data_IF_606091889673
#
_entry.id   IF_606091889673
#
_cell.length_a   1.000
_cell.length_b   1.000
_cell.length_c   1.000
_cell.angle_alpha   90.00
_cell.angle_beta   90.00
_cell.angle_gamma   90.00
#
_symmetry.space_group_name_H-M   'P 1'
#
loop_
_entity.id
_entity.type
_entity.pdbx_description
1 polymer ?
#
# COMPACT_ATOMS: atom_id res chain seq x y z
N UNK A 1 43.79 9.24 -6.03
CA UNK A 1 42.64 9.80 -5.55
C UNK A 1 41.83 8.53 -5.51
N UNK A 2 41.67 7.12 -5.20
CA UNK A 2 40.97 6.27 -5.06
C UNK A 2 39.48 6.73 -4.95
N UNK A 3 38.37 6.50 -5.90
CA UNK A 3 37.42 7.06 -6.48
C UNK A 3 36.70 6.07 -5.45
N UNK A 4 35.76 6.34 -4.80
CA UNK A 4 35.26 5.73 -3.23
C UNK A 4 34.30 5.11 -4.50
N UNK A 5 34.13 3.28 -4.29
CA UNK A 5 33.51 2.30 -4.83
C UNK A 5 31.92 2.73 -4.82
N UNK A 6 30.76 3.56 -5.77
CA UNK A 6 29.87 3.75 -4.69
C UNK A 6 29.00 2.52 -5.21
N UNK A 7 28.17 2.10 -4.02
CA UNK A 7 27.51 0.90 -3.59
C UNK A 7 26.25 1.43 -4.69
N UNK A 8 26.29 0.11 -5.72
CA UNK A 8 24.81 0.20 -6.46
C UNK A 8 23.84 -0.12 -5.15
N UNK A 9 23.07 0.33 -5.14
CA UNK A 9 21.63 -0.54 -4.26
C UNK A 9 21.55 -1.63 -5.32
N UNK A 10 21.11 -2.47 -4.46
CA UNK A 10 21.04 -4.13 -4.89
C UNK A 10 19.69 -4.28 -5.73
N UNK A 11 19.39 -5.37 -6.60
CA UNK A 11 17.85 -5.21 -7.14
C UNK A 11 17.17 -5.85 -6.12
N UNK A 12 16.08 -5.55 -6.53
CA UNK A 12 14.48 -5.90 -5.56
C UNK A 12 14.85 -7.33 -4.96
N UNK A 13 15.01 -8.34 -6.48
CA UNK A 13 14.49 -9.41 -6.36
C UNK A 13 15.61 -9.95 -4.77
N UNK A 14 17.29 -9.09 -4.99
CA UNK A 14 17.91 -9.61 -3.83
C UNK A 14 18.18 -9.30 -3.07
N UNK A 15 17.31 -8.40 -2.47
CA UNK A 15 16.77 -7.73 -1.10
C UNK A 15 15.80 -8.79 -0.56
N UNK A 16 14.74 -9.20 -1.66
CA UNK A 16 13.75 -10.18 -1.32
C UNK A 16 14.19 -11.45 -1.03
N UNK A 17 15.58 -12.12 -1.46
CA UNK A 17 16.10 -12.89 -1.64
C UNK A 17 16.73 -13.39 -0.14
N UNK A 18 17.15 -12.26 0.57
CA UNK A 18 18.49 -12.23 1.57
C UNK A 18 16.85 -12.25 3.02
N UNK A 19 15.62 -11.65 2.69
CA UNK A 19 14.96 -11.37 3.72
C UNK A 19 14.54 -12.95 3.62
N UNK A 20 14.09 -13.54 2.52
CA UNK A 20 13.94 -14.92 2.57
C UNK A 20 14.25 -15.81 3.47
N UNK A 21 15.83 -15.60 3.18
CA UNK A 21 17.20 -16.22 3.93
C UNK A 21 17.03 -16.17 5.35
N UNK A 22 17.10 -14.60 5.92
CA UNK A 22 16.49 -14.11 7.22
C UNK A 22 15.35 -14.88 7.79
N UNK A 23 14.25 -15.18 7.07
CA UNK A 23 12.94 -15.94 7.67
C UNK A 23 13.03 -17.12 7.59
N UNK A 24 14.01 -17.47 6.97
CA UNK A 24 14.57 -19.37 6.77
C UNK A 24 15.40 -19.32 7.66
N UNK A 25 16.36 -18.74 8.24
CA UNK A 25 17.21 -18.89 9.31
C UNK A 25 16.53 -18.83 10.26
N UNK A 26 15.70 -18.23 10.84
CA UNK A 26 14.99 -17.71 12.45
C UNK A 26 14.03 -19.03 12.23
N UNK A 27 13.72 -19.73 11.45
CA UNK A 27 13.14 -20.54 11.84
C UNK A 27 13.56 -22.04 12.88
N UNK A 28 15.06 -21.85 12.70
CA UNK A 28 16.00 -22.73 13.32
C UNK A 28 16.22 -22.47 14.81
N UNK A 29 16.15 -20.86 14.84
CA UNK A 29 16.31 -19.87 16.06
C UNK A 29 15.13 -20.09 16.94
N UNK A 30 14.29 -19.68 16.51
CA UNK A 30 12.80 -19.08 16.75
C UNK A 30 11.50 -20.36 17.34
N UNK A 31 11.63 -21.15 18.56
CA UNK A 31 10.78 -21.83 18.56
C UNK A 31 9.73 -21.99 18.07
N UNK A 32 8.70 -23.45 17.49
CA UNK A 32 7.46 -23.21 17.08
C UNK A 32 6.52 -23.11 18.10
N UNK A 33 5.47 -22.32 17.74
CA UNK A 33 4.20 -22.37 18.95
C UNK A 33 3.48 -21.91 18.01
N UNK A 34 1.90 -21.74 19.06
CA UNK A 34 0.83 -21.45 18.21
C UNK A 34 -0.01 -20.63 19.18
N UNK A 35 -1.29 -20.36 19.25
CA UNK A 35 -2.21 -20.33 19.70
C UNK A 35 -3.54 -20.48 19.35
N UNK A 36 -4.29 -21.08 20.48
CA UNK A 36 -5.45 -21.36 19.89
C UNK A 36 -6.43 -20.36 19.28
N UNK A 37 -7.11 -21.23 18.20
CA UNK A 37 -8.34 -20.08 17.46
C UNK A 37 -9.13 -20.68 17.37
N UNK A 38 -10.28 -19.87 17.60
CA UNK A 38 -11.95 -20.02 17.65
C UNK A 38 -12.42 -19.32 16.50
N UNK A 39 -13.48 -20.01 15.89
CA UNK A 39 -14.65 -19.08 14.73
C UNK A 39 -15.40 -18.24 16.14
N UNK A 40 -15.15 -16.79 15.33
CA UNK A 40 -15.99 -16.15 15.96
C UNK A 40 -17.81 -15.98 15.45
N UNK A 41 -18.64 -16.62 15.90
CA UNK A 41 -20.38 -15.93 15.37
C UNK A 41 -20.57 -15.39 15.14
N UNK A 42 -20.19 -14.26 15.53
CA UNK A 42 -20.88 -13.07 15.32
C UNK A 42 -20.51 -12.67 13.74
N UNK A 43 -19.51 -12.76 13.51
CA UNK A 43 -18.60 -12.12 13.00
C UNK A 43 -17.88 -13.06 11.62
N UNK A 44 -18.00 -14.36 11.88
CA UNK A 44 -17.31 -15.34 10.96
C UNK A 44 -16.06 -15.45 10.71
N UNK A 45 -15.33 -14.70 11.50
CA UNK A 45 -13.52 -14.23 11.63
C UNK A 45 -12.92 -15.61 12.55
N UNK A 46 -11.94 -15.97 11.74
CA UNK A 46 -11.07 -16.65 12.94
C UNK A 46 -10.14 -15.70 13.51
N UNK A 47 -10.62 -15.94 15.19
CA UNK A 47 -9.94 -14.98 16.13
C UNK A 47 -8.97 -16.03 17.01
N UNK A 48 -8.14 -15.13 17.41
CA UNK A 48 -7.01 -15.46 18.20
C UNK A 48 -7.42 -15.61 20.24
N UNK A 49 -7.27 -17.00 20.48
CA UNK A 49 -7.96 -17.25 22.02
C UNK A 49 -6.68 -16.24 23.06
N UNK A 50 -6.77 -15.18 24.06
CA UNK A 50 -5.86 -14.65 24.89
C UNK A 50 -5.55 -15.62 26.12
N UNK A 51 -4.19 -15.74 25.74
CA UNK A 51 -3.27 -16.79 26.82
C UNK A 51 -3.51 -18.11 26.47
N UNK A 52 -3.92 -18.42 25.27
CA UNK A 52 -3.61 -19.69 24.94
C UNK A 52 -2.58 -20.13 24.25
N UNK A 53 -1.68 -19.16 24.21
CA UNK A 53 -0.17 -19.24 23.15
C UNK A 53 0.66 -20.92 23.56
N UNK A 54 0.92 -21.40 23.18
CA UNK A 54 1.68 -22.84 23.72
C UNK A 54 2.64 -23.12 22.67
N UNK A 55 4.03 -23.95 23.15
CA UNK A 55 5.22 -24.43 22.39
C UNK A 55 4.48 -25.85 21.85
N UNK A 56 4.87 -26.09 20.86
CA UNK A 56 4.50 -26.79 19.77
C UNK A 56 6.22 -27.33 19.47
N UNK A 57 6.03 -29.02 19.03
CA UNK A 57 7.12 -29.27 18.16
C UNK A 57 7.82 -28.40 16.49
N UNK A 58 9.14 -28.11 16.92
CA UNK A 58 9.79 -27.50 16.20
C UNK A 58 10.02 -28.25 14.93
N UNK A 59 9.54 -27.14 13.73
CA UNK A 59 9.57 -27.85 12.00
C UNK A 59 10.39 -27.05 11.35
N UNK A 60 11.68 -26.66 11.84
CA UNK A 60 12.11 -25.71 10.90
C UNK A 60 12.43 -26.49 9.15
N UNK A 61 12.10 -25.22 8.54
CA UNK A 61 12.15 -25.06 7.05
C UNK A 61 13.44 -25.96 6.69
N UNK A 62 13.15 -26.89 5.79
CA UNK A 62 13.99 -27.18 5.34
C UNK A 62 14.60 -26.33 3.85
N UNK A 63 16.60 -25.94 3.82
CA UNK A 63 16.68 -25.08 2.82
C UNK A 63 16.42 -25.60 1.53
N UNK A 64 16.43 -26.68 1.61
CA UNK A 64 15.82 -27.07 -0.15
C UNK A 64 14.11 -27.16 -0.65
N UNK A 65 13.56 -26.78 0.55
CA UNK A 65 12.39 -26.21 0.29
C UNK A 65 11.64 -24.77 -0.27
N UNK A 66 12.68 -24.05 0.10
CA UNK A 66 12.69 -22.94 -0.28
C UNK A 66 12.19 -22.48 -2.00
N UNK A 67 12.73 -23.27 -2.99
CA UNK A 67 12.00 -22.97 -4.35
C UNK A 67 10.58 -22.95 -3.93
N UNK A 68 10.22 -24.58 -3.84
CA UNK A 68 8.86 -24.98 -3.65
C UNK A 68 8.15 -23.87 -2.56
N UNK A 69 8.32 -22.92 -1.51
CA UNK A 69 7.57 -21.87 -0.84
C UNK A 69 7.94 -20.77 -1.39
N UNK A 70 8.38 -20.31 -2.50
CA UNK A 70 8.24 -19.21 -3.70
C UNK A 70 7.14 -19.66 -4.61
N UNK A 71 7.16 -20.63 -4.95
CA UNK A 71 6.10 -20.92 -5.78
C UNK A 71 4.75 -21.13 -5.20
N UNK A 72 4.64 -21.43 -3.78
CA UNK A 72 3.52 -21.40 -2.59
C UNK A 72 2.91 -19.68 -2.75
N UNK A 73 4.14 -18.92 -2.32
CA UNK A 73 3.86 -17.59 -2.44
C UNK A 73 3.49 -16.93 -3.45
N UNK A 74 4.11 -17.29 -4.67
CA UNK A 74 3.29 -16.85 -6.13
C UNK A 74 1.81 -17.35 -6.18
N UNK A 75 1.17 -18.91 -5.99
CA UNK A 75 0.15 -19.30 -5.83
C UNK A 75 -1.20 -18.65 -4.92
N UNK A 76 -0.53 -18.43 -3.51
CA UNK A 76 -1.29 -17.50 -2.63
C UNK A 76 -1.41 -15.82 -2.93
N UNK A 77 -0.75 -15.56 -3.57
CA UNK A 77 -0.62 -14.53 -4.28
C UNK A 77 -1.49 -14.17 -5.90
N UNK A 78 -1.75 -15.24 -6.44
CA UNK A 78 -2.53 -15.20 -7.89
C UNK A 78 -3.54 -13.97 -7.77
N UNK A 79 -4.53 -14.01 -7.36
CA UNK A 79 -5.47 -12.99 -7.29
C UNK A 79 -5.13 -11.87 -7.23
N UNK A 80 -3.81 -11.00 -7.19
CA UNK A 80 -3.21 -9.78 -6.49
C UNK A 80 -2.76 -9.42 -8.01
N UNK A 81 -1.70 -10.74 -8.52
CA UNK A 81 -0.83 -10.80 -9.72
C UNK A 81 -1.83 -10.63 -11.16
N UNK A 82 -2.96 -11.05 -11.06
CA UNK A 82 -3.83 -11.44 -11.87
C UNK A 82 -4.53 -10.27 -12.00
N UNK A 83 -5.21 -9.24 -10.72
CA UNK A 83 -5.77 -8.10 -11.01
C UNK A 83 -4.97 -7.46 -11.74
N UNK A 84 -3.68 -7.11 -11.35
CA UNK A 84 -2.94 -6.01 -11.51
C UNK A 84 -2.04 -6.71 -13.44
N UNK A 85 -1.97 -7.45 -13.40
CA UNK A 85 -2.01 -8.05 -14.96
C UNK A 85 -2.99 -7.32 -15.69
N UNK A 86 -4.20 -7.45 -15.45
CA UNK A 86 -5.08 -7.30 -15.95
C UNK A 86 -5.39 -5.40 -15.93
N UNK A 87 -5.14 -5.34 -14.95
CA UNK A 87 -5.09 -3.50 -14.92
C UNK A 87 -4.07 -3.11 -15.73
N UNK A 88 -3.10 -3.31 -16.09
CA UNK A 88 -1.54 -3.23 -17.04
C UNK A 88 -1.99 -2.85 -18.33
N UNK A 89 -2.87 -4.51 -18.81
CA UNK A 89 -3.59 -4.77 -20.03
C UNK A 89 -4.43 -3.63 -20.46
N UNK A 90 -5.25 -3.21 -19.55
CA UNK A 90 -6.70 -2.64 -19.60
C UNK A 90 -5.95 -0.72 -19.55
N UNK A 91 -5.33 -0.47 -18.68
CA UNK A 91 -4.67 1.09 -18.73
C UNK A 91 -3.76 0.77 -20.17
N UNK A 92 -2.65 0.01 -20.81
CA UNK A 92 -1.91 0.16 -21.74
C UNK A 92 -2.84 0.39 -23.04
N UNK A 93 -4.03 -0.43 -23.30
CA UNK A 93 -5.27 -0.02 -24.13
C UNK A 93 -6.05 1.36 -24.03
N UNK A 94 -6.13 1.91 -22.96
CA UNK A 94 -6.95 3.57 -22.87
C UNK A 94 -5.35 4.25 -22.87
N UNK A 95 -4.43 4.08 -22.41
CA UNK A 95 -3.06 5.43 -22.87
C UNK A 95 -3.19 5.29 -24.08
N UNK A 96 -2.85 4.01 -24.61
CA UNK A 96 -2.44 4.23 -26.32
C UNK A 96 -3.50 4.74 -26.90
N UNK A 97 -4.62 4.89 -26.51
CA UNK A 97 -5.80 6.28 -27.02
C UNK A 97 -5.33 7.60 -27.20
N UNK A 98 -4.60 7.51 -26.23
CA UNK A 98 -4.36 9.19 -26.22
C UNK A 98 -4.91 10.23 -25.39
N UNK A 99 -6.16 9.64 -25.00
CA UNK A 99 -7.25 10.27 -24.39
C UNK A 99 -6.71 11.11 -23.00
N UNK A 100 -6.12 10.27 -21.99
CA UNK A 100 -5.52 10.34 -21.02
C UNK A 100 -4.18 11.07 -20.80
N UNK A 101 -3.64 11.42 -22.23
CA UNK A 101 -2.43 12.43 -22.22
C UNK A 101 -3.31 14.17 -22.57
N UNK A 102 -4.18 13.34 -23.29
CA UNK A 102 -4.59 14.91 -23.44
C UNK A 102 -5.42 15.40 -22.43
N UNK A 103 -6.39 14.72 -21.31
CA UNK A 103 -6.99 15.14 -20.51
C UNK A 103 -5.51 15.84 -19.72
N UNK A 104 -4.81 14.87 -18.67
CA UNK A 104 -3.63 15.29 -18.36
C UNK A 104 -2.84 16.52 -18.94
N UNK A 105 -2.81 17.03 -20.37
CA UNK A 105 -2.20 18.20 -21.07
C UNK A 105 -3.16 19.03 -20.64
N UNK A 106 -4.50 19.27 -20.77
CA UNK A 106 -5.51 20.17 -20.23
C UNK A 106 -5.62 20.50 -19.30
N UNK A 107 -5.58 19.56 -18.08
CA UNK A 107 -5.31 19.82 -16.36
C UNK A 107 -4.16 20.48 -15.96
N UNK A 108 -2.97 20.42 -16.18
CA UNK A 108 -1.39 21.00 -16.66
C UNK A 108 -1.35 22.38 -17.08
N UNK A 109 -2.40 22.62 -18.01
CA UNK A 109 -2.30 24.15 -18.50
C UNK A 109 -3.35 25.00 -16.83
N UNK A 110 -4.30 24.29 -16.13
CA UNK A 110 -5.05 24.69 -15.75
C UNK A 110 -4.20 25.25 -14.14
N UNK A 111 -3.37 24.08 -14.03
CA UNK A 111 -2.64 24.26 -13.04
C UNK A 111 -1.17 24.76 -13.36
N UNK A 112 -0.47 25.31 -14.13
CA UNK A 112 0.61 25.77 -14.64
C UNK A 112 0.88 27.02 -13.50
N UNK A 113 0.19 27.57 -13.28
CA UNK A 113 -0.09 28.91 -12.35
C UNK A 113 1.10 28.49 -11.43
N UNK A 114 -0.26 27.22 -10.39
CA UNK A 114 0.46 26.61 -9.33
C UNK A 114 -0.02 25.21 -9.27
N UNK A 115 1.39 24.74 -10.18
CA UNK A 115 1.96 23.67 -10.82
C UNK A 115 1.94 22.41 -9.05
N UNK A 116 2.40 23.25 -8.03
CA UNK A 116 2.13 21.93 -6.41
C UNK A 116 1.33 22.20 -5.89
N UNK A 117 0.07 23.13 -6.50
CA UNK A 117 -1.03 22.65 -5.21
C UNK A 117 -2.04 21.49 -5.94
N UNK A 118 -1.56 21.03 -6.98
CA UNK A 118 -1.87 19.69 -7.40
C UNK A 118 -1.69 18.45 -6.38
N UNK A 119 -0.91 18.44 -5.92
CA UNK A 119 -0.52 17.51 -4.81
C UNK A 119 -1.59 17.39 -3.77
N UNK A 120 -1.37 18.61 -2.66
CA UNK A 120 -2.49 18.44 -1.24
C UNK A 120 -4.04 18.05 -2.50
N UNK A 121 -4.27 18.38 -3.57
CA UNK A 121 -5.46 18.14 -3.73
C UNK A 121 -5.56 16.54 -4.30
N UNK A 122 -5.03 16.29 -4.93
CA UNK A 122 -4.32 14.39 -4.91
C UNK A 122 -4.75 13.63 -3.76
N UNK A 123 -3.76 13.92 -3.22
CA UNK A 123 -3.65 13.79 -1.56
C UNK A 123 -4.57 13.23 -1.18
N UNK A 124 -5.54 14.87 -0.67
CA UNK A 124 -6.40 14.44 -0.09
C UNK A 124 -8.10 14.01 -1.18
N UNK A 125 -8.11 13.75 -2.15
CA UNK A 125 -9.06 12.91 -3.05
C UNK A 125 -8.52 11.49 -2.50
N UNK A 126 -7.27 11.56 -2.73
CA UNK A 126 -7.21 9.53 -2.76
C UNK A 126 -6.94 9.22 -1.18
N UNK A 127 -7.23 10.48 -0.14
CA UNK A 127 -7.70 9.95 1.34
C UNK A 127 -8.52 9.87 1.65
N UNK A 128 -9.89 10.59 0.33
CA UNK A 128 -11.55 10.10 1.00
C UNK A 128 -11.10 8.53 0.67
N UNK A 129 -10.81 7.93 -0.55
CA UNK A 129 -11.00 6.71 -0.95
C UNK A 129 -9.90 5.77 -0.05
N UNK A 130 -9.11 6.01 0.52
CA UNK A 130 -8.50 5.20 1.85
C UNK A 130 -9.30 5.36 2.95
N UNK A 131 -9.97 6.55 3.70
CA UNK A 131 -10.44 6.74 4.59
C UNK A 131 -11.80 6.16 4.61
N UNK A 132 -12.60 6.26 3.38
CA UNK A 132 -14.17 5.66 3.64
C UNK A 132 -14.08 4.42 2.64
N UNK A 133 -13.51 3.88 1.88
CA UNK A 133 -13.67 2.27 1.34
C UNK A 133 -12.24 1.41 1.49
N UNK A 134 -11.59 1.76 2.03
CA UNK A 134 -10.32 1.50 3.11
C UNK A 134 -9.10 1.17 1.59
N UNK A 135 -9.31 1.69 0.73
CA UNK A 135 -8.89 1.23 -0.83
C UNK A 135 -7.36 1.68 -0.63
N UNK A 136 -6.25 0.49 -0.82
CA UNK A 136 -5.10 0.58 -0.58
C UNK A 136 -4.21 0.15 -1.83
N UNK A 137 -4.21 -1.19 -2.35
CA UNK A 137 -3.97 -1.84 -3.61
C UNK A 137 -4.65 -1.55 -4.78
N UNK A 138 -5.95 -0.78 -4.29
CA UNK A 138 -6.64 -0.36 -5.57
C UNK A 138 -6.46 0.76 -6.26
N UNK A 139 -5.76 1.62 -5.33
CA UNK A 139 -5.30 2.71 -5.92
C UNK A 139 -4.08 3.13 -6.92
N UNK A 140 -3.43 1.78 -7.02
CA UNK A 140 -2.33 1.46 -8.38
C UNK A 140 -2.95 1.57 -9.86
N UNK A 141 -4.28 1.69 -9.99
CA UNK A 141 -4.86 2.17 -10.82
C UNK A 141 -5.23 3.72 -11.21
N UNK A 142 -4.94 4.41 -10.59
CA UNK A 142 -4.45 5.85 -10.60
C UNK A 142 -2.94 6.17 -10.89
N UNK A 143 -2.34 5.66 -10.62
CA UNK A 143 -0.75 5.85 -10.76
C UNK A 143 -0.64 6.46 -11.88
N UNK A 144 -0.68 5.86 -12.87
CA UNK A 144 -0.69 6.16 -14.35
C UNK A 144 -1.02 7.58 -14.44
N UNK A 145 -2.49 8.24 -14.01
CA UNK A 145 -2.65 9.27 -14.12
C UNK A 145 -2.00 10.35 -13.38
N UNK A 146 -1.77 10.24 -12.11
CA UNK A 146 -0.82 10.96 -11.52
C UNK A 146 0.68 10.98 -12.22
N UNK A 147 1.06 10.35 -12.39
CA UNK A 147 2.69 10.27 -13.41
C UNK A 147 2.38 10.99 -14.31
N UNK A 148 1.07 10.59 -15.46
CA UNK A 148 1.72 11.81 -16.92
C UNK A 148 1.09 13.03 -16.18
N UNK A 149 0.09 13.32 -15.23
CA UNK A 149 -0.38 14.96 -14.95
C UNK A 149 1.09 15.61 -14.42
N UNK A 150 1.77 14.83 -13.54
CA UNK A 150 2.98 15.50 -12.58
C UNK A 150 4.14 15.92 -13.99
N UNK A 151 4.33 14.96 -14.77
CA UNK A 151 5.15 14.90 -16.26
C UNK A 151 4.87 16.11 -16.99
N UNK A 152 3.74 16.31 -17.12
CA UNK A 152 2.96 17.71 -18.06
C UNK A 152 3.14 18.57 -17.06
N UNK A 153 3.47 18.47 -15.56
CA UNK A 153 3.78 20.07 -15.07
C UNK A 153 4.96 20.19 -14.53
N UNK A 154 6.20 19.42 -15.13
CA UNK A 154 7.52 19.72 -15.54
C UNK A 154 7.94 19.19 -13.71
N UNK A 155 7.30 18.10 -13.11
CA UNK A 155 7.74 17.64 -12.06
C UNK A 155 8.09 15.83 -12.35
N UNK A 156 8.71 15.22 -11.56
CA UNK A 156 8.75 13.95 -11.87
C UNK A 156 7.92 12.61 -11.45
N UNK A 157 8.42 11.26 -12.11
CA UNK A 157 7.01 10.39 -11.47
C UNK A 157 7.28 10.12 -10.33
N UNK A 158 8.11 10.26 -9.35
CA UNK A 158 8.15 9.82 -7.95
C UNK A 158 7.23 10.72 -7.32
N UNK A 159 7.38 12.40 -7.90
CA UNK A 159 6.21 12.98 -7.26
C UNK A 159 4.45 12.41 -7.87
N UNK A 160 4.80 12.15 -8.85
CA UNK A 160 3.18 11.84 -9.62
C UNK A 160 2.60 10.53 -9.02
N UNK A 161 3.60 9.44 -8.37
CA UNK A 161 3.14 8.16 -8.13
C UNK A 161 2.89 9.05 -6.41
N UNK A 162 3.55 9.62 -5.85
CA UNK A 162 3.43 9.81 -4.20
C UNK A 162 1.88 10.37 -4.06
N UNK A 163 1.44 11.58 -5.13
CA UNK A 163 0.69 11.99 -4.31
C UNK A 163 -0.55 11.35 -4.38
N UNK A 164 -0.45 10.30 -5.38
CA UNK A 164 -1.71 9.36 -5.45
C UNK A 164 -1.39 8.05 -4.06
N UNK A 165 -0.55 7.08 -4.19
CA UNK A 165 -0.68 5.97 -3.27
C UNK A 165 -0.55 6.71 -1.94
N UNK A 166 0.36 8.26 -1.67
CA UNK A 166 0.56 8.69 -0.14
C UNK A 166 -0.51 8.99 0.53
N UNK A 167 -1.51 9.70 -0.45
CA UNK A 167 -2.69 10.20 -0.50
C UNK A 167 -3.56 8.99 0.52
N UNK A 168 -4.15 8.03 -0.72
CA UNK A 168 -4.54 6.69 -0.21
C UNK A 168 -4.04 6.06 1.45
N UNK A 169 -2.19 6.01 1.12
CA UNK A 169 -2.46 5.52 2.24
C UNK A 169 -2.35 6.63 3.45
N UNK A 170 -2.43 7.81 3.72
CA UNK A 170 -2.67 8.43 5.01
C UNK A 170 -4.21 8.90 5.30
N UNK A 171 -5.01 8.07 3.93
CA UNK A 171 -6.54 7.83 4.71
C UNK A 171 -6.93 6.64 5.16
N UNK A 172 -6.14 5.75 4.45
CA UNK A 172 -6.29 4.42 4.91
C UNK A 172 -5.82 4.15 6.35
N UNK A 173 -4.61 4.96 7.10
CA UNK A 173 -4.28 5.23 8.45
C UNK A 173 -4.71 5.77 9.06
N UNK A 174 -5.38 6.80 8.62
CA UNK A 174 -6.27 7.53 9.68
C UNK A 174 -7.45 6.66 10.19
N UNK A 175 -8.19 6.39 8.94
CA UNK A 175 -9.17 4.94 9.10
C UNK A 175 -10.27 5.35 9.11
N UNK A 176 -10.76 6.48 9.23
CA UNK A 176 -12.11 7.58 9.75
C UNK A 176 -13.78 6.02 9.59
N UNK A 177 -13.49 5.24 8.49
CA UNK A 177 -14.54 4.67 8.22
C UNK A 177 -14.47 3.52 7.54
N UNK A 178 -13.02 3.48 7.38
CA UNK A 178 -12.35 1.60 6.81
C UNK A 178 -12.47 0.97 7.89
N UNK A 179 -13.82 0.08 6.71
CA UNK A 179 -14.21 -1.11 7.69
C UNK A 179 -13.39 -2.81 7.33
N UNK A 180 -11.92 -2.82 6.77
CA UNK A 180 -11.23 -3.84 6.75
C UNK A 180 -10.19 -3.48 7.63
N UNK A 181 -9.69 -2.24 8.10
CA UNK A 181 -8.83 -2.47 9.03
C UNK A 181 -9.12 -1.62 10.40
N UNK A 182 -9.80 -0.80 10.54
CA UNK A 182 -10.61 -0.08 11.69
C UNK A 182 -11.46 -0.41 12.75
N UNK A 183 -12.25 -1.14 11.51
CA UNK A 183 -14.28 -1.32 11.59
C UNK A 183 -13.23 -2.30 12.25
N UNK A 184 -12.76 -3.51 11.75
CA UNK A 184 -12.28 -4.77 11.84
C UNK A 184 -12.03 -4.91 13.70
N UNK A 185 -11.14 -3.63 13.71
CA UNK A 185 -9.89 -4.05 15.07
C UNK A 185 -10.93 -3.39 16.51
N UNK A 186 -11.85 -2.14 15.79
CA UNK A 186 -13.02 -1.71 16.80
C UNK A 186 -14.03 -2.81 16.82
N UNK A 187 -14.28 -3.90 16.17
CA UNK A 187 -15.13 -4.86 16.37
C UNK A 187 -14.38 -5.85 17.23
N UNK A 188 -13.42 -6.38 17.34
CA UNK A 188 -12.78 -7.41 18.08
C UNK A 188 -12.60 -6.79 20.02
N UNK A 189 -12.36 -5.18 19.85
CA UNK A 189 -12.31 -4.35 20.64
C UNK A 189 -13.77 -4.22 21.71
N UNK A 190 -14.56 -4.65 21.03
CA UNK A 190 -15.96 -4.37 21.37
C UNK A 190 -16.50 -2.76 21.98
N UNK A 191 -15.90 -2.26 20.44
CA UNK A 191 -16.04 -0.72 20.71
C UNK A 191 -16.94 -0.45 19.53
N UNK A 192 -18.09 0.74 19.15
CA UNK A 192 -18.50 0.92 18.44
C UNK A 192 -18.25 1.06 17.05
N UNK A 193 -18.75 0.76 15.81
CA UNK A 193 -17.90 1.15 15.14
C UNK A 193 -17.66 2.63 14.87
N UNK A 194 -16.63 2.11 14.26
CA UNK A 194 -15.87 4.27 13.65
C UNK A 194 -16.14 5.41 14.97
N UNK A 195 -16.36 4.44 15.70
CA UNK A 195 -16.01 5.50 16.98
C UNK A 195 -14.86 6.29 17.53
N UNK A 196 -14.60 7.31 17.29
CA UNK A 196 -13.39 8.01 18.08
C UNK A 196 -13.11 8.99 16.72
N UNK A 197 -13.77 9.12 15.94
CA UNK A 197 -13.78 10.10 14.63
C UNK A 197 -13.35 11.49 14.70
N UNK A 198 -13.60 12.31 15.80
CA UNK A 198 -12.69 13.35 16.05
C UNK A 198 -11.23 13.84 16.06
N UNK A 199 -10.87 12.44 16.40
CA UNK A 199 -9.67 12.42 16.86
C UNK A 199 -8.36 11.86 15.66
N UNK A 200 -8.86 11.02 14.86
CA UNK A 200 -8.96 10.65 13.55
C UNK A 200 -9.25 11.01 12.55
N UNK A 201 -9.58 12.25 12.45
CA UNK A 201 -10.41 13.50 11.40
C UNK A 201 -8.83 14.18 11.87
N UNK A 202 -8.71 15.02 12.99
CA UNK A 202 -7.06 15.61 13.68
C UNK A 202 -6.42 14.99 13.08
N UNK A 203 -5.59 13.78 12.92
CA UNK A 203 -4.81 12.55 13.15
C UNK A 203 -4.94 12.94 10.58
N UNK A 204 -6.12 12.80 10.42
CA UNK A 204 -5.39 12.61 9.11
C UNK A 204 -5.38 14.40 8.37
N UNK A 205 -5.61 15.61 9.30
CA UNK A 205 -5.11 16.53 8.75
C UNK A 205 -3.79 16.69 8.81
N UNK A 206 -3.38 16.43 10.10
CA UNK A 206 -2.13 16.47 10.50
C UNK A 206 -1.12 15.45 9.17
N UNK A 207 -1.26 14.68 9.19
CA UNK A 207 -1.07 13.68 7.67
C UNK A 207 -0.95 14.27 6.70
N UNK A 208 -1.98 14.59 6.06
CA UNK A 208 -2.32 14.95 5.08
C UNK A 208 -1.21 16.22 5.16
N UNK A 209 -1.11 17.26 5.92
CA UNK A 209 -0.33 18.54 5.66
C UNK A 209 0.91 17.94 6.16
N UNK A 210 1.21 17.44 6.70
CA UNK A 210 3.25 16.95 6.97
C UNK A 210 3.42 16.39 5.34
N UNK A 211 2.64 15.43 4.71
CA UNK A 211 2.92 14.66 3.71
C UNK A 211 2.96 15.21 2.15
N UNK A 212 1.58 16.52 2.75
CA UNK A 212 2.30 17.32 1.48
C UNK A 212 2.68 18.48 1.21
N UNK A 213 3.27 19.10 2.73
CA UNK A 213 4.90 19.60 2.54
C UNK A 213 5.94 19.00 2.08
N UNK A 214 6.00 17.65 2.66
CA UNK A 214 7.18 16.91 2.50
C UNK A 214 7.20 16.71 0.69
N UNK A 215 6.03 16.21 -0.07
CA UNK A 215 6.04 16.27 -1.46
C UNK A 215 6.69 17.50 -2.11
N UNK A 216 5.61 18.31 -1.64
CA UNK A 216 6.23 19.70 -2.07
C UNK A 216 7.30 20.39 -2.18
N UNK A 217 8.20 20.09 -1.19
CA UNK A 217 9.80 20.16 -0.91
C UNK A 217 10.45 19.61 -1.81
N UNK A 218 10.07 18.07 -1.79
CA UNK A 218 10.81 17.53 -2.48
C UNK A 218 10.76 17.71 -4.40
N UNK A 219 9.41 17.92 -4.75
CA UNK A 219 9.07 18.44 -5.81
C UNK A 219 9.66 19.80 -6.43
N UNK A 220 9.85 20.54 -5.30
CA UNK A 220 10.55 21.95 -5.62
C UNK A 220 11.95 22.12 -5.79
N UNK A 221 12.76 20.88 -5.07
CA UNK A 221 14.00 20.74 -5.25
C UNK A 221 14.17 20.02 -6.93
N UNK A 222 13.41 19.23 -6.83
CA UNK A 222 14.00 18.14 -7.92
C UNK A 222 13.61 19.13 -9.43
N UNK A 223 12.42 19.99 -9.02
CA UNK A 223 11.77 20.93 -10.55
C UNK A 223 13.15 21.83 -10.76
N UNK A 224 14.12 22.34 -9.51
CA UNK A 224 14.77 23.53 -9.30
C UNK A 224 16.37 22.81 -10.17
N UNK A 225 16.28 20.91 -9.82
CA UNK A 225 17.98 20.10 -9.90
C UNK A 225 17.58 18.90 -10.40
N UNK A 226 17.07 18.89 -11.12
CA UNK A 226 16.59 17.08 -11.79
C UNK A 226 17.50 16.29 -11.45
N UNK A 227 18.91 16.50 -11.42
CA UNK A 227 19.77 15.62 -10.79
C UNK A 227 19.64 15.46 -9.40
N UNK A 228 18.95 15.68 -9.09
CA UNK A 228 18.30 15.80 -7.33
C UNK A 228 17.01 14.81 -7.18
N UNK A 229 16.98 14.27 -8.86
CA UNK A 229 15.78 13.63 -8.14
C UNK A 229 16.16 11.91 -7.77
N UNK A 230 15.59 11.27 -7.12
CA UNK A 230 15.76 10.22 -6.41
C UNK A 230 15.95 8.99 -7.63
N UNK A 231 15.36 9.41 -8.62
CA UNK A 231 15.45 8.24 -10.09
C UNK A 231 16.43 9.22 -11.16
N UNK A 232 17.08 9.56 -10.57
CA UNK A 232 17.82 10.77 -11.97
C UNK A 232 19.20 9.39 -12.43
N UNK A 233 19.12 9.63 -13.65
CA UNK A 233 19.89 8.50 -14.48
C UNK A 233 19.15 7.36 -14.96
N UNK A 234 17.97 7.19 -14.42
CA UNK A 234 17.18 5.81 -14.69
C UNK A 234 16.81 6.37 -16.38
N UNK A 235 17.05 5.37 -17.18
CA UNK A 235 16.53 5.43 -18.81
C UNK A 235 14.50 5.92 -18.61
N UNK A 236 14.45 7.24 -19.35
CA UNK A 236 12.52 7.55 -19.32
C UNK A 236 11.91 6.18 -20.24
N UNK A 237 11.29 5.39 -19.48
CA UNK A 237 10.18 5.11 -20.00
C UNK A 237 9.77 5.71 -21.62
N UNK A 238 9.58 4.92 -22.62
CA UNK A 238 9.03 5.86 -24.00
C UNK A 238 7.55 5.63 -23.79
N UNK A 239 6.96 5.10 -22.95
CA UNK A 239 5.57 5.17 -22.95
C UNK A 239 4.77 6.70 -22.51
N UNK A 240 6.00 7.60 -22.05
CA UNK A 240 5.63 9.00 -21.07
C UNK A 240 6.17 9.62 -22.26
N UNK A 241 6.37 9.91 -23.43
CA UNK A 241 6.95 10.58 -24.48
C UNK A 241 5.66 11.05 -24.94
N UNK A 242 5.83 12.44 -24.84
CA UNK A 242 4.78 13.69 -25.44
C UNK A 242 4.90 14.33 -26.66
N UNK A 243 5.84 13.72 -27.06
CA UNK A 243 6.62 14.76 -28.75
C UNK A 243 5.36 14.52 -29.90
N UNK A 244 4.04 14.11 -30.29
CA UNK A 244 3.06 14.63 -30.58
C UNK A 244 1.62 14.58 -30.16
N UNK A 245 1.60 14.92 -29.16
CA UNK A 245 0.05 15.57 -28.39
C UNK A 245 -0.85 16.47 -28.59
N UNK A 246 -1.27 17.20 -29.67
CA UNK A 246 -2.19 18.03 -30.17
C UNK A 246 -2.92 18.81 -28.90
N UNK A 247 -3.16 20.32 -28.89
CA UNK A 247 -3.53 20.95 -27.62
C UNK A 247 -5.15 20.83 -27.95
N UNK A 248 -5.71 20.18 -29.05
CA UNK A 248 -7.34 20.04 -28.91
C UNK A 248 -7.72 18.54 -28.48
N UNK A 249 -8.40 17.76 -28.15
CA UNK A 249 -9.06 16.84 -27.47
C UNK A 249 -10.33 16.86 -28.60
N UNK A 250 -10.20 15.43 -29.22
CA UNK A 250 -10.85 14.87 -30.38
C UNK A 250 -11.82 14.42 -29.49
N UNK A 251 -12.98 14.06 -30.73
CA UNK A 251 -14.67 13.70 -30.39
C UNK A 251 -14.65 12.42 -29.70
N UNK A 252 -13.19 11.71 -30.28
CA UNK A 252 -13.41 10.12 -29.86
C UNK A 252 -12.85 9.86 -28.02
N UNK A 253 -11.22 10.99 -28.27
CA UNK A 253 -10.94 11.17 -26.71
C UNK A 253 -11.78 11.74 -25.46
N UNK A 254 -12.70 12.63 -25.64
CA UNK A 254 -13.55 12.69 -24.91
C UNK A 254 -14.45 11.96 -24.67
N UNK A 255 -15.15 10.99 -25.81
CA UNK A 255 -16.15 9.50 -25.36
C UNK A 255 -15.27 8.27 -24.71
N UNK A 256 -13.65 8.36 -24.82
CA UNK A 256 -13.23 7.64 -24.01
C UNK A 256 -12.72 7.94 -22.47
N UNK A 257 -12.86 9.28 -22.58
CA UNK A 257 -12.66 9.87 -21.50
C UNK A 257 -14.64 9.79 -20.37
N UNK A 258 -15.46 9.80 -21.18
CA UNK A 258 -16.55 9.71 -20.28
C UNK A 258 -16.70 8.33 -20.16
N UNK A 259 -15.89 7.22 -20.69
CA UNK A 259 -16.13 5.72 -20.48
C UNK A 259 -15.38 5.42 -19.34
N UNK A 260 -14.35 6.07 -19.51
CA UNK A 260 -13.51 6.20 -18.12
C UNK A 260 -14.25 6.67 -16.45
N UNK A 261 -14.26 7.62 -17.14
CA UNK A 261 -15.39 8.63 -15.51
C UNK A 261 -16.87 7.67 -15.32
N UNK A 262 -17.33 6.88 -16.09
CA UNK A 262 -18.91 6.32 -16.12
C UNK A 262 -18.03 4.53 -15.37
N UNK A 263 -16.63 4.30 -15.97
CA UNK A 263 -16.07 2.79 -15.65
C UNK A 263 -15.57 3.22 -13.94
N UNK A 264 -15.19 4.70 -13.42
CA UNK A 264 -14.74 5.34 -12.13
C UNK A 264 -15.88 4.98 -11.63
N UNK A 265 -17.41 5.32 -11.92
CA UNK A 265 -18.13 5.58 -11.36
C UNK A 265 -18.93 4.41 -10.87
N UNK A 266 -18.76 3.21 -11.71
CA UNK A 266 -19.55 2.07 -11.51
C UNK A 266 -18.90 1.41 -10.22
N UNK A 267 -17.21 1.82 -10.46
CA UNK A 267 -15.96 0.98 -9.43
C UNK A 267 -16.38 1.65 -8.43
N UNK A 268 -16.69 2.78 -8.08
CA UNK A 268 -16.94 3.24 -6.15
C UNK A 268 -18.16 2.85 -6.21
N UNK A 269 -19.12 2.57 -7.02
CA UNK A 269 -20.36 1.86 -6.42
C UNK A 269 -20.69 0.52 -6.11
N UNK A 270 -19.58 0.02 -7.27
CA UNK A 270 -19.28 -1.49 -6.52
C UNK A 270 -18.70 -1.75 -5.08
N UNK A 271 -17.89 -1.01 -5.12
CA UNK A 271 -16.50 -1.29 -4.03
C UNK A 271 -17.37 -0.95 -2.71
N UNK A 272 -18.08 0.22 -2.69
CA UNK A 272 -19.10 0.99 -1.72
C UNK A 272 -20.24 0.08 -0.91
N UNK A 273 -21.18 -0.59 -2.24
CA UNK A 273 -22.14 -1.18 -2.15
C UNK A 273 -22.32 -2.40 -2.35
N UNK A 274 -21.62 -2.73 -3.06
CA UNK A 274 -21.36 -4.41 -3.69
C UNK A 274 -20.54 -5.34 -3.12
N UNK A 275 -19.51 -4.92 -2.55
CA UNK A 275 -18.64 -5.39 -1.98
C UNK A 275 -17.36 -5.82 -2.77
N UNK A 276 -17.16 -5.54 -3.97
CA UNK A 276 -16.42 -5.96 -5.18
C UNK A 276 -14.90 -5.99 -5.05
N UNK A 277 -14.52 -6.80 -5.09
CA UNK A 277 -13.18 -7.45 -4.88
C UNK A 277 -12.40 -7.37 -6.19
N UNK A 278 -11.35 -8.12 -6.35
CA UNK A 278 -10.24 -7.74 -7.37
C UNK A 278 -11.13 -8.52 -8.66
N UNK A 279 -11.84 -9.63 -8.59
CA UNK A 279 -12.66 -10.19 -10.07
C UNK A 279 -13.48 -9.35 -10.12
N UNK A 280 -14.09 -9.37 -9.99
CA UNK A 280 -14.92 -7.85 -10.45
C UNK A 280 -14.87 -6.71 -10.91
N UNK A 281 -13.70 -6.35 -10.24
CA UNK A 281 -13.03 -5.17 -11.02
C UNK A 281 -12.29 -5.44 -11.74
N UNK A 282 -11.25 -6.91 -12.05
CA UNK A 282 -11.07 -7.36 -12.78
C UNK A 282 -11.75 -7.17 -14.80
N UNK A 283 -12.89 -8.01 -14.23
CA UNK A 283 -14.11 -7.67 -15.44
C UNK A 283 -14.63 -6.63 -15.88
N UNK A 284 -14.88 -5.54 -14.90
CA UNK A 284 -14.95 -4.15 -15.32
C UNK A 284 -13.99 -3.33 -16.49
N UNK A 285 -12.36 -3.54 -15.70
CA UNK A 285 -11.58 -2.89 -16.84
C UNK A 285 -11.00 -3.52 -17.63
N UNK A 286 -11.40 -4.77 -18.06
CA UNK A 286 -11.22 -5.67 -19.54
C UNK A 286 -12.35 -4.69 -20.14
N UNK A 287 -13.68 -4.55 -19.59
CA UNK A 287 -14.42 -4.52 -20.51
C UNK A 287 -14.58 -2.89 -20.90
N UNK A 288 -13.74 -1.95 -20.25
CA UNK A 288 -13.41 -0.70 -19.88
C UNK A 288 -12.28 -0.39 -20.81
N UNK A 289 -11.14 -1.45 -21.17
CA UNK A 289 -10.07 -1.23 -22.13
C UNK A 289 -10.49 -1.45 -23.42
N UNK A 290 -11.56 -2.81 -23.13
CA UNK A 290 -11.93 -2.62 -24.83
C UNK A 290 -12.77 -2.24 -25.48
N UNK A 291 -14.27 -1.39 -24.54
CA UNK A 291 -14.85 -0.62 -25.27
C UNK A 291 -14.08 0.94 -25.69
N UNK A 292 -12.92 1.11 -24.59
CA UNK A 292 -12.14 2.70 -25.11
C UNK A 292 -11.45 1.91 -26.54
N UNK A 293 -10.98 1.21 -26.95
CA UNK A 293 -9.81 0.55 -28.08
C UNK A 293 -11.28 0.82 -29.28
N UNK A 294 -12.31 0.50 -28.99
CA UNK A 294 -13.12 0.16 -29.99
C UNK A 294 -13.89 1.70 -30.35
N UNK A 295 -14.26 2.80 -29.98
CA UNK A 295 -14.29 4.07 -29.35
C UNK A 295 -12.77 4.31 -30.36
N UNK A 296 -12.03 4.87 -29.81
CA UNK A 296 -10.63 4.52 -30.55
C UNK A 296 -9.98 5.06 -32.02
N UNK A 297 -11.25 3.69 -32.45
CA UNK A 297 -10.72 3.20 -33.88
C UNK A 297 -10.08 1.84 -34.15
N UNK A 298 -9.35 1.03 -32.81
CA UNK A 298 -8.84 -0.14 -32.96
C UNK A 298 -9.61 -1.17 -33.28
N UNK A 299 -9.18 -2.00 -34.31
CA UNK A 299 -9.86 -3.58 -34.56
C UNK A 299 -9.23 -4.46 -33.40
N UNK A 300 -9.79 -5.57 -33.28
CA UNK A 300 -9.92 -6.62 -31.88
C UNK A 300 -7.88 -7.28 -31.62
N UNK A 301 -7.38 -7.69 -32.56
CA UNK A 301 -5.74 -7.65 -33.39
C UNK A 301 -4.90 -6.28 -31.87
N UNK A 302 -5.35 -5.40 -32.44
CA UNK A 302 -4.72 -3.89 -32.01
C UNK A 302 -4.96 -4.08 -30.51
N UNK A 303 -6.20 -4.39 -30.02
CA UNK A 303 -6.50 -3.98 -28.50
C UNK A 303 -5.87 -5.37 -28.29
N UNK A 304 -5.68 -6.53 -28.75
CA UNK A 304 -5.26 -7.79 -28.05
C UNK A 304 -3.49 -7.72 -27.94
N UNK A 305 -2.62 -6.88 -28.63
CA UNK A 305 -1.56 -6.73 -28.90
C UNK A 305 -1.23 -5.16 -27.70
N UNK A 306 -2.02 -3.94 -27.66
CA UNK A 306 -1.90 -3.39 -26.67
C UNK A 306 -2.21 -3.78 -25.14
N UNK A 307 -3.04 -4.61 -24.74
CA UNK A 307 -3.27 -5.43 -23.98
C UNK A 307 -1.76 -5.81 -23.53
N UNK A 308 -1.84 -6.99 -24.42
CA UNK A 308 -0.62 -8.08 -23.94
C UNK A 308 0.71 -7.25 -23.54
N UNK A 309 1.21 -5.99 -24.24
CA UNK A 309 2.55 -5.23 -23.92
C UNK A 309 1.87 -4.43 -22.86
N UNK A 310 1.13 -3.72 -22.19
CA UNK A 310 0.84 -3.33 -20.62
C UNK A 310 1.12 -4.22 -19.87
N UNK A 311 0.03 -5.95 -20.21
CA UNK A 311 0.72 -6.67 -18.89
C UNK A 311 2.14 -7.17 -18.68
N UNK A 312 2.47 -7.38 -19.92
CA UNK A 312 4.10 -7.66 -20.30
C UNK A 312 4.91 -6.55 -19.49
N UNK A 313 4.57 -5.06 -19.58
CA UNK A 313 5.19 -3.98 -18.58
C UNK A 313 5.32 -4.16 -17.22
N UNK A 314 4.67 -4.59 -16.50
CA UNK A 314 4.21 -4.85 -14.41
C UNK A 314 4.42 -6.28 -14.57
N UNK A 315 4.92 -7.31 -15.42
CA UNK A 315 5.17 -8.78 -14.65
C UNK A 315 6.22 -8.40 -14.00
N UNK A 316 7.51 -7.90 -14.54
CA UNK A 316 8.33 -7.96 -12.84
C UNK A 316 7.59 -7.78 -11.44
N UNK A 317 7.06 -6.13 -11.05
CA UNK A 317 6.40 -6.13 -10.22
C UNK A 317 5.30 -7.21 -9.59
N UNK A 318 4.66 -8.22 -10.57
CA UNK A 318 3.83 -9.27 -9.98
C UNK A 318 4.75 -10.30 -9.38
N UNK A 319 5.90 -10.66 -10.04
CA UNK A 319 6.50 -11.47 -9.93
C UNK A 319 7.46 -10.82 -8.21
N UNK A 320 7.72 -10.01 -7.92
CA UNK A 320 7.59 -9.72 -6.76
C UNK A 320 6.88 -9.70 -5.57
N UNK A 321 5.95 -9.18 -5.60
CA UNK A 321 4.54 -9.40 -4.79
C UNK A 321 4.43 -11.11 -4.43
N UNK A 322 4.75 -11.74 -5.37
CA UNK A 322 4.59 -13.43 -5.66
C UNK A 322 5.75 -14.08 -4.49
N UNK A 323 6.78 -13.48 -4.39
CA UNK A 323 7.62 -14.02 -4.06
C UNK A 323 7.72 -13.30 -2.62
N UNK A 324 7.71 -11.54 -2.31
CA UNK A 324 7.67 -11.36 -0.71
C UNK A 324 6.79 -11.97 0.09
N UNK A 325 5.59 -12.81 -0.77
CA UNK A 325 4.41 -13.79 0.39
C UNK A 325 5.33 -14.85 0.81
N UNK A 326 6.65 -15.30 0.20
CA UNK A 326 7.23 -16.55 0.89
C UNK A 326 8.15 -16.27 2.36
N UNK A 327 7.76 -14.87 2.36
CA UNK A 327 8.05 -14.79 4.40
C UNK A 327 7.21 -14.99 4.93
N UNK A 328 5.81 -14.50 4.82
CA UNK A 328 4.93 -15.37 5.15
C UNK A 328 4.69 -16.37 5.13
N UNK A 329 4.47 -17.25 3.89
CA UNK A 329 4.81 -18.64 4.16
C UNK A 329 5.91 -19.75 5.08
N UNK A 330 7.15 -18.89 5.08
CA UNK A 330 7.82 -19.74 5.44
C UNK A 330 7.92 -19.64 7.28
N UNK A 331 7.18 -18.63 7.46
CA UNK A 331 7.40 -18.38 9.36
C UNK A 331 5.41 -18.84 9.43
N UNK A 332 4.88 -19.09 8.79
CA UNK A 332 3.71 -19.60 8.64
C UNK A 332 4.00 -21.44 8.89
N UNK A 333 4.34 -21.80 7.87
CA UNK A 333 5.12 -23.28 7.70
C UNK A 333 5.90 -23.73 9.00
N UNK A 334 6.56 -23.23 9.48
CA UNK A 334 7.49 -23.53 10.29
C UNK A 334 6.77 -23.35 11.93
N UNK A 335 5.78 -22.97 12.02
CA UNK A 335 4.93 -22.32 12.91
C UNK A 335 5.82 -21.69 14.20
N UNK A 336 6.05 -20.92 13.59
CA UNK A 336 6.87 -19.47 14.06
C UNK A 336 6.41 -17.91 14.53
N UNK A 337 5.21 -17.61 13.32
CA UNK A 337 5.07 -16.64 13.15
C UNK A 337 4.25 -16.20 14.66
N UNK A 338 2.98 -17.17 15.32
CA UNK A 338 2.40 -16.78 16.97
C UNK A 338 3.78 -16.71 17.53
N UNK A 339 4.49 -17.64 17.35
CA UNK A 339 5.87 -16.79 18.47
C UNK A 339 6.30 -15.69 18.29
N UNK A 340 6.67 -15.16 17.30
CA UNK A 340 7.21 -13.70 17.04
C UNK A 340 5.65 -12.67 17.53
N UNK A 341 5.39 -13.16 17.00
CA UNK A 341 3.52 -12.46 17.55
C UNK A 341 3.99 -12.17 19.03
N UNK A 342 3.88 -13.54 19.78
CA UNK A 342 4.17 -13.20 21.40
C UNK A 342 4.98 -12.80 21.82
N UNK A 343 6.01 -12.77 21.48
CA UNK A 343 7.05 -12.29 21.59
C UNK A 343 7.34 -10.91 21.45
N UNK A 344 7.14 -9.97 21.01
CA UNK A 344 6.57 -8.28 20.26
C UNK A 344 5.53 -7.91 21.42
N UNK A 345 4.39 -9.05 21.78
CA UNK A 345 3.47 -8.73 22.44
C UNK A 345 4.25 -8.31 24.29
N UNK A 346 4.80 -9.22 24.48
CA UNK A 346 5.46 -9.51 25.58
C UNK A 346 6.49 -8.80 26.11
N UNK A 347 6.74 -7.66 24.95
CA UNK A 347 7.74 -6.43 25.15
C UNK A 347 6.87 -5.38 25.55
N UNK A 348 5.81 -5.25 25.24
CA UNK A 348 5.07 -3.93 25.65
C UNK A 348 4.60 -4.07 27.39
N UNK A 349 4.17 -5.60 27.40
CA UNK A 349 3.73 -5.84 29.04
C UNK A 349 4.78 -5.17 30.22
N UNK A 350 6.09 -5.15 29.61
CA UNK A 350 7.32 -4.95 30.49
C UNK A 350 7.75 -3.36 30.52
N UNK A 351 7.26 -2.68 29.45
CA UNK A 351 7.46 -0.84 29.56
C UNK A 351 6.46 -0.33 30.63
N UNK A 352 7.25 0.76 30.76
CA UNK A 352 6.53 1.69 31.41
C UNK A 352 4.98 2.39 31.04
N UNK A 353 4.37 2.02 32.24
CA UNK A 353 2.78 2.70 31.83
C UNK A 353 2.91 3.88 30.69
N UNK A 354 4.04 4.58 31.52
CA UNK A 354 4.19 5.77 30.45
C UNK A 354 3.89 6.30 29.10
N UNK A 355 4.65 4.94 28.27
CA UNK A 355 4.90 4.93 27.06
C UNK A 355 4.34 3.89 26.30
N UNK A 356 3.74 3.41 26.81
CA UNK A 356 3.10 1.70 26.86
C UNK A 356 2.36 1.56 25.29
N UNK A 357 1.41 2.93 25.18
CA UNK A 357 0.42 3.04 24.43
C UNK A 357 1.87 3.40 22.94
N UNK A 358 3.20 4.25 22.99
CA UNK A 358 3.58 4.04 21.66
C UNK A 358 4.21 3.14 21.74
N UNK A 359 4.56 2.20 22.42
CA UNK A 359 5.09 0.75 22.40
C UNK A 359 4.10 -0.03 21.61
N UNK A 360 3.09 0.01 21.96
CA UNK A 360 1.82 -0.81 21.20
C UNK A 360 1.82 -0.46 19.68
N UNK A 361 1.83 0.95 19.33
CA UNK A 361 1.97 1.19 18.08
C UNK A 361 3.38 0.87 17.48
N UNK A 362 4.08 0.91 18.11
CA UNK A 362 5.84 0.32 17.49
C UNK A 362 5.81 -0.88 17.43
N UNK A 363 5.13 -2.26 18.52
CA UNK A 363 5.08 -3.17 18.29
C UNK A 363 4.42 -3.58 17.34
N UNK A 364 2.67 -2.68 17.05
CA UNK A 364 2.43 -3.11 16.08
C UNK A 364 2.82 -2.87 14.77
N UNK A 365 3.57 -1.77 14.47
CA UNK A 365 4.70 -1.25 12.85
C UNK A 365 5.79 -2.64 12.93
N UNK A 366 6.44 -3.63 13.96
CA UNK A 366 6.91 -4.91 13.93
C UNK A 366 5.96 -5.96 13.01
N UNK A 367 5.19 -6.06 13.68
CA UNK A 367 4.42 -6.95 13.49
C UNK A 367 3.99 -7.50 12.20
N UNK A 368 3.77 -5.68 11.68
CA UNK A 368 3.19 -5.65 10.12
C UNK A 368 4.33 -6.26 9.49
N UNK A 369 5.94 -6.73 9.92
CA UNK A 369 6.47 -6.67 8.97
C UNK A 369 6.83 -8.70 9.04
N UNK A 370 5.93 -9.28 9.31
CA UNK A 370 5.48 -10.16 9.28
C UNK A 370 3.94 -10.45 8.70
N UNK A 371 3.33 -9.83 9.56
CA UNK A 371 1.60 -10.12 8.60
C UNK A 371 1.44 -8.87 8.27
N UNK A 372 1.16 -8.36 6.94
CA UNK A 372 0.83 -7.68 6.18
C UNK A 372 -0.20 -7.19 5.59
N UNK A 373 -1.27 -7.85 6.27
CA UNK A 373 -2.29 -7.67 6.07
C UNK A 373 -3.54 -7.31 7.43
N UNK A 374 -3.97 -5.88 6.98
CA UNK A 374 -4.82 -4.87 8.29
C UNK A 374 -5.67 -6.02 8.89
N UNK A 375 -6.53 -7.06 8.05
CA UNK A 375 -7.40 -7.54 8.48
C UNK A 375 -6.90 -9.36 9.33
N UNK A 376 -5.82 -9.28 8.90
CA UNK A 376 -5.03 -10.51 9.37
C UNK A 376 -4.63 -9.98 10.91
N UNK A 377 -3.41 -9.17 10.76
CA UNK A 377 -3.05 -7.85 11.91
C UNK A 377 -4.32 -8.16 12.70
N UNK A 378 -5.03 -7.64 12.19
CA UNK A 378 -5.97 -7.37 13.78
C UNK A 378 -6.51 -8.49 14.33
N UNK A 379 -6.76 -9.77 13.85
CA UNK A 379 -7.24 -10.58 14.25
C UNK A 379 -6.64 -11.29 14.91
N UNK A 380 -5.33 -11.41 14.65
CA UNK A 380 -3.98 -12.10 15.35
C UNK A 380 -3.66 -11.04 16.87
N UNK A 381 -3.75 -9.41 16.32
CA UNK A 381 -3.14 -9.19 17.57
C UNK A 381 -4.23 -8.27 18.70
N UNK A 382 -5.21 -7.71 17.81
CA UNK A 382 -5.96 -7.07 18.87
C UNK A 382 -6.92 -8.04 20.25
N UNK A 383 -7.14 -9.37 19.92
CA UNK A 383 -7.67 -10.04 21.11
C UNK A 383 -6.19 -10.38 22.30
N UNK A 384 -5.10 -9.77 21.62
CA UNK A 384 -4.29 -9.84 22.42
C UNK A 384 -3.72 -8.33 23.22
N UNK A 385 -3.88 -7.50 22.66
CA UNK A 385 -3.96 -6.25 23.51
C UNK A 385 -4.72 -5.65 23.77
N UNK A 386 -5.66 -6.11 23.04
CA UNK A 386 -6.63 -5.37 24.54
C UNK A 386 -6.75 -5.84 26.03
N UNK A 387 -6.84 -6.73 25.86
CA UNK A 387 -6.45 -7.36 27.87
C UNK A 387 -5.49 -6.79 27.66
N UNK A 388 -4.29 -6.12 27.23
CA UNK A 388 -2.83 -5.84 27.75
C UNK A 388 -3.43 -4.03 27.87
N UNK A 389 -3.87 -3.45 26.94
CA UNK A 389 -4.68 -2.07 27.07
C UNK A 389 -5.82 -1.95 28.77
N UNK A 390 -6.24 -2.93 28.55
CA UNK A 390 -7.47 -3.01 29.95
C UNK A 390 -6.69 -3.28 31.08
N UNK A 391 -5.82 -3.94 31.33
CA UNK A 391 -4.76 -3.95 32.40
C UNK A 391 -4.18 -2.73 32.97
N UNK A 392 -3.69 -2.42 31.82
CA UNK A 392 -2.98 -1.03 32.00
C UNK A 392 -3.27 0.61 32.57
N UNK A 393 -4.79 0.57 32.52
CA UNK A 393 -5.43 1.82 31.89
C UNK A 393 -5.54 2.74 30.56
N UNK A 394 -5.08 1.93 29.34
CA UNK A 394 -5.11 2.25 28.40
C UNK A 394 -6.69 2.17 28.07
N UNK A 395 -7.47 2.81 27.08
CA UNK A 395 -8.24 2.74 26.57
C UNK A 395 -7.97 1.87 25.02
N UNK A 396 -9.26 0.45 25.06
CA UNK A 396 -9.62 0.23 23.95
C UNK A 396 -9.37 0.88 22.58
N UNK A 397 -9.75 1.88 22.41
CA UNK A 397 -9.75 2.98 21.20
C UNK A 397 -8.59 3.23 21.02
N UNK A 398 -7.54 3.50 22.21
CA UNK A 398 -6.28 3.62 21.67
C UNK A 398 -5.33 2.83 21.65
N UNK A 399 -5.72 1.91 21.88
CA UNK A 399 -5.30 -0.14 21.47
C UNK A 399 -5.20 0.10 19.83
N UNK A 400 -6.83 0.06 19.50
CA UNK A 400 -7.17 0.24 17.90
C UNK A 400 -6.40 1.23 16.93
N UNK A 401 -6.01 2.65 18.21
CA UNK A 401 -5.65 3.22 17.22
C UNK A 401 -3.68 3.01 17.21
N UNK A 402 -3.41 2.32 17.82
CA UNK A 402 -1.94 2.10 17.95
C UNK A 402 -2.05 0.93 16.54
N UNK A 403 -2.62 0.10 16.89
CA UNK A 403 -2.98 -0.98 15.76
C UNK A 403 -2.97 -0.20 14.12
N UNK A 404 -3.77 0.76 14.34
CA UNK A 404 -4.13 1.61 12.91
C UNK A 404 -2.76 2.39 12.43
N UNK A 405 -1.91 2.91 13.35
CA UNK A 405 -1.05 3.49 13.12
C UNK A 405 -0.05 2.81 12.72
N UNK A 406 0.04 1.06 13.51
CA UNK A 406 1.21 0.81 13.05
C UNK A 406 1.31 -0.26 11.85
N UNK A 407 0.08 -0.79 11.47
CA UNK A 407 -0.11 -1.46 10.02
C UNK A 407 -0.09 -0.25 8.63
N UNK A 408 -0.69 1.00 8.96
CA UNK A 408 -0.64 2.18 8.01
C UNK A 408 0.56 2.77 7.07
N UNK A 409 1.70 3.04 8.53
CA UNK A 409 2.74 3.60 8.18
C UNK A 409 3.88 2.85 7.63
N UNK A 410 3.75 1.45 7.87
CA UNK A 410 4.81 0.48 7.63
C UNK A 410 4.67 0.13 6.32
N UNK A 411 3.19 -0.18 5.78
CA UNK A 411 2.94 -0.32 4.43
C UNK A 411 3.51 0.36 3.17
N UNK A 412 4.00 1.76 3.95
CA UNK A 412 4.60 2.37 2.55
C UNK A 412 5.96 2.43 2.25
N UNK A 413 6.57 1.20 3.46
CA UNK A 413 7.94 1.48 3.21
C UNK A 413 8.20 -0.54 3.48
N UNK A 414 7.65 -1.53 3.38
CA UNK A 414 7.38 -3.16 3.64
C UNK A 414 7.70 -3.12 1.97
N UNK A 415 8.68 -4.35 1.77
CA UNK A 415 8.82 -4.86 0.42
C UNK A 415 7.58 -6.17 0.47
N UNK A 416 7.39 -6.42 1.46
CA UNK A 416 6.35 -7.47 1.83
C UNK A 416 4.70 -6.56 1.79
N UNK A 417 4.19 -5.57 1.30
CA UNK A 417 3.12 -5.12 1.01
C UNK A 417 3.03 -5.07 -0.44
N UNK A 418 1.67 -5.78 -0.47
CA UNK A 418 1.58 -5.94 -2.13
C UNK A 418 0.32 -4.68 -2.34
N UNK A 419 0.50 -3.68 -1.36
CA UNK A 419 0.05 -2.32 -2.36
C UNK A 419 0.84 -1.34 -3.03
N UNK A 420 2.34 -1.27 -1.76
CA UNK A 420 4.03 -0.56 -2.24
C UNK A 420 4.27 -1.07 -3.74
N UNK A 421 4.20 -2.59 -3.29
CA UNK A 421 5.06 -3.39 -4.81
C UNK A 421 4.17 -2.79 -6.00
N UNK A 422 2.45 -3.07 -6.01
CA UNK A 422 1.38 -2.60 -6.96
C UNK A 422 1.97 -1.27 -7.54
N UNK A 423 2.04 -0.46 -6.59
CA UNK A 423 2.36 1.11 -7.05
C UNK A 423 4.03 1.20 -7.89
N UNK A 424 4.69 0.82 -7.03
CA UNK A 424 5.84 0.45 -7.82
C UNK A 424 6.18 0.00 -8.88
N UNK A 425 5.39 -1.39 -9.15
CA UNK A 425 5.52 -2.17 -10.75
C UNK A 425 4.82 -1.10 -11.54
N UNK A 426 3.42 -0.60 -11.30
CA UNK A 426 2.85 0.60 -11.74
C UNK A 426 4.40 2.35 -12.90
N UNK A 427 4.28 2.36 -11.59
CA UNK A 427 5.62 3.54 -11.93
C UNK A 427 6.52 3.30 -12.45
N UNK A 428 7.15 1.88 -12.43
CA UNK A 428 8.24 1.35 -12.77
C UNK A 428 9.36 1.93 -12.03
N UNK A 429 9.20 2.42 -10.54
CA UNK A 429 10.00 2.67 -9.75
C UNK A 429 10.74 1.95 -9.11
N UNK A 430 12.33 1.14 -8.89
CA UNK A 430 12.58 0.88 -7.93
C UNK A 430 12.41 0.76 -6.56
N UNK A 431 12.18 -0.35 -5.63
CA UNK A 431 12.19 -0.20 -4.77
C UNK A 431 13.20 0.81 -3.95
N UNK A 432 14.59 0.28 -4.25
CA UNK A 432 15.34 0.73 -3.54
C UNK A 432 15.44 2.27 -3.39
N UNK A 433 15.13 2.88 -4.51
CA UNK A 433 15.00 4.44 -4.60
C UNK A 433 13.57 4.88 -4.11
N UNK A 434 12.08 4.23 -4.26
CA UNK A 434 11.37 4.62 -3.62
C UNK A 434 11.64 4.44 -1.77
N UNK A 435 12.25 3.72 -1.23
CA UNK A 435 12.88 3.66 -0.27
C UNK A 435 13.99 4.76 0.41
N UNK A 436 14.58 5.53 -0.60
CA UNK A 436 15.12 6.73 -0.62
C UNK A 436 14.40 7.95 -0.05
N UNK A 437 13.54 7.84 -1.15
CA UNK A 437 12.22 8.41 -1.37
C UNK A 437 11.71 8.74 0.00
N UNK A 438 11.13 7.18 0.92
CA UNK A 438 9.74 7.37 1.73
C UNK A 438 10.38 7.32 2.96
N UNK A 439 11.59 6.76 3.31
CA UNK A 439 12.03 6.88 4.83
C UNK A 439 12.25 8.04 5.77
N UNK A 440 13.05 9.15 5.25
CA UNK A 440 12.07 10.15 5.74
C UNK A 440 11.06 10.64 6.36
N UNK A 441 10.17 10.68 5.02
CA UNK A 441 8.55 11.34 5.37
C UNK A 441 8.16 9.63 6.45
N UNK A 442 8.62 8.79 6.10
CA UNK A 442 8.07 7.18 7.41
C UNK A 442 8.51 7.64 8.52
N UNK A 443 9.78 8.06 8.83
CA UNK A 443 10.52 8.77 10.32
C UNK A 443 9.30 10.13 10.60
N UNK A 444 9.02 11.01 9.78
CA UNK A 444 8.61 12.23 10.46
C UNK A 444 6.74 11.50 11.11
N UNK A 445 6.35 10.64 9.88
CA UNK A 445 5.07 9.79 10.57
C UNK A 445 5.13 8.76 11.85
N UNK A 446 6.17 8.31 11.90
CA UNK A 446 6.38 7.14 12.82
C UNK A 446 6.40 8.41 14.24
N UNK A 447 7.44 9.38 14.19
CA UNK A 447 7.56 10.80 15.05
C UNK A 447 6.02 11.00 15.48
N UNK A 448 5.25 11.32 14.70
CA UNK A 448 3.86 12.26 14.75
C UNK A 448 2.82 10.89 15.31
N UNK A 449 3.19 9.86 14.95
CA UNK A 449 2.06 8.79 15.48
C UNK A 449 2.73 8.48 17.15
N UNK A 450 4.05 8.78 17.52
CA UNK A 450 4.61 8.73 18.84
C UNK A 450 3.60 10.06 19.55
N UNK A 451 3.63 10.82 18.95
CA UNK A 451 3.25 11.97 19.68
C UNK A 451 1.61 11.95 19.59
N UNK A 452 0.77 11.53 18.22
CA UNK A 452 -0.94 10.78 18.58
C UNK A 452 -0.98 10.07 19.88
N UNK A 453 0.08 9.08 20.10
CA UNK A 453 -0.41 8.25 21.20
C UNK A 453 0.13 8.50 22.58
N UNK A 454 0.90 9.77 22.33
CA UNK A 454 0.96 10.62 24.11
C UNK A 454 -0.22 11.39 23.93
N UNK A 455 -1.03 11.97 22.98
CA UNK A 455 -2.00 13.21 22.91
C UNK A 455 -3.50 12.27 23.27
N UNK A 456 -3.07 10.81 22.61
CA UNK A 456 -4.52 9.85 23.18
C UNK A 456 -4.79 9.51 24.40
N UNK A 457 -3.26 9.32 25.24
CA UNK A 457 -3.35 8.71 26.36
C UNK A 457 -3.80 10.59 27.42
N UNK A 458 -3.12 11.80 26.97
CA UNK A 458 -3.61 12.91 27.32
C UNK A 458 -5.12 13.36 27.85
N UNK A 459 -5.90 13.18 26.29
CA UNK A 459 -7.61 13.20 26.19
C UNK A 459 -8.03 12.08 26.55
N UNK A 460 -7.65 10.86 27.21
CA UNK A 460 -8.77 9.62 27.37
C UNK A 460 -9.28 9.12 26.14
N UNK A 461 -8.61 9.27 24.91
CA UNK A 461 -9.00 9.02 23.52
C UNK A 461 -9.72 7.50 23.85
#
# INVERSE_FOLDING_TARGET
TKAKKKWKTPHTFVILVVIILIAAAATYIVPAGEFTRFKDAATGKTLVEAGSYHRIASSPLNPLKIPSAIYTGIVKSASTITFMLIIGGAFQVITSTGALTALCKKLSKTFSKHKYVVIPVFLTLFSIFGFTMGMSSEVMIFVPIGITLALFLGLDKVTGTAMIALGAAVGFTAGLLNPFNVGVAQDIAELQLFSGMAYRVFILVVLLAATSAYIICYARKVAAHPEKSVIYGIPEDQEYTFDNVTDSITVRQIAVLIVMALGFGILIYGLSKKGWYFEEMSGLFIFMGVICGFISGYGPSRIAREFGEGAKGIIVGCLIIGIARTVEVILSDANILDTIVYGIVNIVNVMPDSIKAVGMFLCQSLINCVIVSGTGQAAVTMPLMVPVSDLVGISRQTSVLAFQLGDGFSNSVLPMSSSLMGYLAVSKIPYSKWLKFMMPLFLIWTALGCLFMLGALMIGY
#
